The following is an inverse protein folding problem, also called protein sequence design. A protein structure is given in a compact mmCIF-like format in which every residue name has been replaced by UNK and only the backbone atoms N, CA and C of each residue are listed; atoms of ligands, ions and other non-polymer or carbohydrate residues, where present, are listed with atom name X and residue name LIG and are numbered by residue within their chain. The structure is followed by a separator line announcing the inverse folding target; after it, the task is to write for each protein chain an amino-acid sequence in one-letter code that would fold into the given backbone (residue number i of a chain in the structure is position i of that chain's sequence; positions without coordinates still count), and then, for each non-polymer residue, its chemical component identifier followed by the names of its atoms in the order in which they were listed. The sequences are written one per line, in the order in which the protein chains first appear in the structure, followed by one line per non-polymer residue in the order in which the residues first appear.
data_IF_057452340885
#
_entry.id   IF_057452340885
#
_cell.length_a   1.000
_cell.length_b   1.000
_cell.length_c   1.000
_cell.angle_alpha   90.00
_cell.angle_beta   90.00
_cell.angle_gamma   90.00
#
_symmetry.space_group_name_H-M   'P 1'
#
loop_
_entity.id
_entity.type
_entity.pdbx_description
1 polymer ?
#
# COMPACT_ATOMS: atom_id res chain seq x y z
N UNK A 1 7.33 -29.09 31.34
CA UNK A 1 6.58 -28.17 31.97
C UNK A 1 7.23 -27.50 33.36
N UNK A 2 6.41 -26.51 34.08
CA UNK A 2 7.20 -25.74 34.99
C UNK A 2 8.33 -25.03 34.77
N UNK A 3 8.12 -23.49 35.32
CA UNK A 3 8.92 -22.67 35.37
C UNK A 3 9.58 -21.36 33.83
N UNK A 4 8.70 -20.86 33.38
CA UNK A 4 9.11 -19.94 32.59
C UNK A 4 7.74 -19.01 32.62
N UNK A 5 7.66 -18.68 33.41
CA UNK A 5 5.63 -17.32 33.78
C UNK A 5 6.54 -16.78 35.16
N UNK A 6 7.48 -16.18 35.19
CA UNK A 6 7.92 -15.08 35.91
C UNK A 6 8.74 -14.34 35.54
N UNK A 7 8.17 -13.14 35.29
CA UNK A 7 9.46 -11.94 34.10
C UNK A 7 8.70 -11.00 33.41
N UNK A 8 6.83 -11.08 33.14
CA UNK A 8 6.01 -10.25 32.31
C UNK A 8 6.15 -9.18 33.48
N UNK A 9 6.66 -8.23 33.89
CA UNK A 9 6.43 -7.21 34.55
C UNK A 9 5.73 -6.16 33.80
N UNK A 10 4.22 -5.96 34.47
CA UNK A 10 3.49 -5.23 34.21
C UNK A 10 4.18 -3.96 33.24
N UNK A 11 3.76 -3.81 32.08
CA UNK A 11 3.80 -2.45 31.31
C UNK A 11 3.01 -1.56 32.22
N UNK A 12 4.26 -0.62 32.52
CA UNK A 12 3.85 0.41 32.99
C UNK A 12 2.83 1.26 32.51
N UNK A 13 1.66 1.56 33.11
CA UNK A 13 0.54 2.41 33.02
C UNK A 13 1.09 3.73 33.52
N UNK A 14 1.21 4.51 32.20
CA UNK A 14 1.36 5.78 32.99
C UNK A 14 0.32 6.32 33.90
N UNK A 15 0.33 7.37 34.85
CA UNK A 15 -0.60 7.25 35.46
C UNK A 15 -1.58 8.56 34.68
N UNK A 16 -2.87 7.70 34.75
CA UNK A 16 -3.59 8.27 33.91
C UNK A 16 -4.26 9.81 34.11
N UNK A 17 -4.02 10.70 33.42
CA UNK A 17 -5.14 11.96 33.75
C UNK A 17 -6.51 11.43 32.71
N UNK A 18 -7.70 11.34 33.53
CA UNK A 18 -8.53 11.47 33.18
C UNK A 18 -8.90 13.02 32.89
N UNK A 19 -9.67 12.65 31.39
CA UNK A 19 -10.27 13.54 30.62
C UNK A 19 -10.02 14.74 30.29
N UNK A 20 -8.87 15.05 29.97
CA UNK A 20 -8.12 16.05 28.72
C UNK A 20 -8.88 16.23 27.85
N UNK A 21 -9.37 15.44 27.06
CA UNK A 21 -10.54 15.66 25.73
C UNK A 21 -12.20 15.29 25.90
N UNK A 22 -12.64 16.34 25.55
CA UNK A 22 -14.12 16.45 25.57
C UNK A 22 -15.16 15.59 24.39
N UNK A 23 -14.29 15.88 23.36
CA UNK A 23 -15.49 15.36 22.07
C UNK A 23 -14.46 14.80 21.50
N UNK A 24 -15.31 13.31 20.02
CA UNK A 24 -14.49 13.25 18.86
C UNK A 24 -14.16 14.67 17.53
N UNK A 25 -14.38 15.91 17.84
CA UNK A 25 -14.23 17.55 17.33
C UNK A 25 -13.20 18.32 18.13
N UNK A 26 -12.58 17.73 19.11
CA UNK A 26 -11.64 18.14 19.96
C UNK A 26 -10.30 18.70 19.32
N UNK A 27 -9.82 19.62 18.94
CA UNK A 27 -8.98 19.64 18.00
C UNK A 27 -7.73 19.55 18.63
N UNK A 28 -7.56 19.72 19.98
CA UNK A 28 -6.57 18.91 20.84
C UNK A 28 -6.24 17.40 20.31
N UNK A 29 -6.92 16.55 19.62
CA UNK A 29 -6.88 15.50 19.17
C UNK A 29 -5.92 15.42 18.16
N UNK A 30 -5.63 16.33 17.35
CA UNK A 30 -4.71 16.33 16.03
C UNK A 30 -2.88 16.67 16.45
N UNK A 31 -2.15 16.09 15.45
CA UNK A 31 -1.15 16.66 15.36
C UNK A 31 -0.75 17.42 14.34
N UNK A 32 0.61 18.19 14.14
CA UNK A 32 0.65 18.89 12.64
C UNK A 32 0.79 18.40 11.63
N UNK A 33 0.01 18.11 10.54
CA UNK A 33 -0.12 17.88 9.39
C UNK A 33 1.37 18.37 8.81
N UNK A 34 2.03 17.16 8.19
CA UNK A 34 3.16 17.31 7.38
C UNK A 34 2.93 18.12 6.13
N UNK A 35 3.92 18.93 5.58
CA UNK A 35 3.18 19.63 4.24
C UNK A 35 4.26 19.39 3.24
N UNK A 36 5.16 18.64 3.57
CA UNK A 36 6.55 18.25 2.58
C UNK A 36 6.59 16.64 2.85
N UNK A 37 6.81 16.29 2.02
CA UNK A 37 7.08 14.88 1.88
C UNK A 37 8.81 14.08 1.29
N UNK A 38 9.31 13.17 1.14
CA UNK A 38 10.45 12.70 0.54
C UNK A 38 10.39 13.08 -0.77
N UNK A 39 9.22 13.06 -1.67
CA UNK A 39 9.53 13.12 -3.26
C UNK A 39 10.50 15.24 -3.23
N UNK A 40 9.16 15.89 -2.36
CA UNK A 40 9.92 17.54 -2.42
C UNK A 40 11.09 18.00 -1.91
N UNK A 41 11.45 16.56 -1.19
CA UNK A 41 13.21 16.33 -0.58
C UNK A 41 13.81 16.11 -1.71
N UNK A 42 13.60 14.90 -2.63
CA UNK A 42 14.48 14.93 -3.64
C UNK A 42 14.40 15.65 -4.66
N UNK A 43 13.59 15.99 -4.93
CA UNK A 43 13.01 17.38 -6.03
C UNK A 43 14.12 18.36 -5.69
N UNK A 44 14.02 18.85 -4.51
CA UNK A 44 14.85 19.96 -4.29
C UNK A 44 16.49 19.40 -4.19
N UNK A 45 16.68 18.77 -3.69
CA UNK A 45 18.16 18.19 -4.10
C UNK A 45 19.11 17.74 -5.16
N UNK A 46 17.78 17.03 -6.02
CA UNK A 46 18.35 16.52 -7.53
C UNK A 46 18.18 17.27 -9.08
N UNK A 47 17.20 17.86 -8.82
CA UNK A 47 16.48 18.73 -9.39
C UNK A 47 16.75 20.32 -10.22
N UNK A 48 17.01 21.14 -11.27
CA UNK A 48 17.22 22.01 -11.11
C UNK A 48 15.63 23.21 -10.96
N UNK A 49 15.89 24.25 -10.13
CA UNK A 49 14.71 25.11 -9.95
C UNK A 49 13.74 25.11 -11.10
N UNK A 50 14.39 25.34 -12.52
CA UNK A 50 13.67 25.56 -13.57
C UNK A 50 12.87 23.88 -13.98
N UNK A 51 13.80 23.24 -13.76
CA UNK A 51 12.95 21.46 -14.46
C UNK A 51 12.07 21.16 -12.97
N UNK A 52 11.87 22.04 -12.29
CA UNK A 52 10.99 21.13 -10.81
C UNK A 52 9.42 21.04 -11.89
N UNK A 53 8.59 19.89 -11.22
CA UNK A 53 6.95 20.11 -11.57
C UNK A 53 6.49 20.87 -11.38
N UNK A 54 5.36 21.69 -11.21
CA UNK A 54 4.44 22.27 -10.28
C UNK A 54 3.54 21.17 -9.20
N UNK A 55 4.11 20.64 -8.15
CA UNK A 55 3.31 19.98 -7.06
C UNK A 55 2.36 21.12 -6.21
N UNK A 56 0.78 20.80 -6.30
CA UNK A 56 -0.01 21.83 -5.22
C UNK A 56 0.46 21.33 -3.81
N UNK A 57 1.32 21.59 -2.99
CA UNK A 57 1.28 21.79 -1.91
C UNK A 57 0.23 22.31 -1.47
N UNK A 58 -0.48 21.54 -0.81
CA UNK A 58 -1.97 22.71 0.19
C UNK A 58 -1.59 23.53 1.27
N UNK A 59 -2.13 24.60 1.25
CA UNK A 59 -1.99 25.61 2.47
C UNK A 59 -2.74 25.40 3.31
N UNK A 60 -2.67 26.06 4.65
CA UNK A 60 -3.20 25.50 6.04
C UNK A 60 -4.74 26.40 5.46
N UNK A 61 -4.60 27.30 5.29
CA UNK A 61 -5.75 28.05 4.72
C UNK A 61 -6.51 27.95 4.21
N UNK A 62 -6.55 27.05 2.87
CA UNK A 62 -7.33 26.36 1.99
C UNK A 62 -8.57 25.35 2.42
N UNK A 63 -7.88 24.86 3.84
CA UNK A 63 -9.01 24.33 4.43
C UNK A 63 -9.27 24.45 5.65
N UNK A 64 -9.14 25.68 6.36
CA UNK A 64 -9.38 25.94 7.89
C UNK A 64 -11.17 26.59 7.48
N UNK A 65 -11.68 26.45 8.73
CA UNK A 65 -12.90 26.60 8.81
C UNK A 65 -14.21 26.40 7.93
N UNK A 66 -13.91 24.81 7.57
CA UNK A 66 -15.05 24.13 6.49
C UNK A 66 -15.09 22.85 6.37
N UNK A 67 -16.36 22.75 6.56
CA UNK A 67 -16.90 20.90 6.26
C UNK A 67 -16.59 20.36 4.52
N UNK A 68 -15.81 19.63 4.36
CA UNK A 68 -15.68 19.07 3.04
C UNK A 68 -16.83 17.53 3.22
N UNK A 69 -17.55 17.86 1.60
CA UNK A 69 -18.35 16.99 1.44
C UNK A 69 -17.63 15.38 0.92
N UNK A 70 -18.08 13.99 1.04
CA UNK A 70 -17.35 12.87 1.04
C UNK A 70 -16.57 12.91 -0.34
N UNK A 71 -17.48 13.57 -1.39
CA UNK A 71 -16.71 13.21 -3.13
C UNK A 71 -15.72 13.97 -3.05
N UNK A 72 -15.73 14.88 -2.28
CA UNK A 72 -14.02 16.17 -2.60
C UNK A 72 -13.21 14.72 -1.78
N UNK A 73 -13.18 14.71 -0.29
CA UNK A 73 -12.29 13.33 0.11
C UNK A 73 -11.82 11.98 -0.64
N UNK A 74 -13.11 11.80 -1.13
CA UNK A 74 -12.79 10.57 -2.33
C UNK A 74 -11.68 11.04 -3.36
N UNK A 75 -12.11 12.07 -4.23
CA UNK A 75 -11.43 12.76 -4.89
C UNK A 75 -9.57 12.86 -4.66
N UNK A 76 -9.40 13.20 -3.08
CA UNK A 76 -8.41 13.41 -3.18
C UNK A 76 -7.80 11.97 -2.64
N UNK A 77 -8.40 10.74 -2.11
CA UNK A 77 -8.13 9.62 -2.14
C UNK A 77 -7.90 8.74 -3.44
N UNK A 78 -8.42 9.29 -4.72
CA UNK A 78 -8.31 8.77 -6.01
C UNK A 78 -6.68 9.39 -6.88
N UNK A 79 -6.88 10.66 -6.53
CA UNK A 79 -5.73 11.65 -6.71
C UNK A 79 -4.19 11.18 -5.98
N UNK A 80 -4.42 10.23 -5.15
CA UNK A 80 -3.44 10.48 -4.17
C UNK A 80 -2.91 11.38 -3.20
N UNK A 81 -3.66 13.02 -3.42
CA UNK A 81 -3.69 13.93 -2.50
C UNK A 81 -3.81 14.18 -0.79
N UNK A 82 -2.38 13.30 -0.24
CA UNK A 82 -2.92 12.54 1.01
C UNK A 82 -3.02 14.00 2.05
N UNK A 83 -1.94 14.92 1.34
CA UNK A 83 -1.52 15.63 2.66
C UNK A 83 -3.24 16.63 2.77
N UNK A 84 -3.72 16.95 1.37
CA UNK A 84 -4.99 17.78 1.33
C UNK A 84 -6.31 17.03 1.88
N UNK A 85 -6.10 15.40 1.78
CA UNK A 85 -6.77 14.65 2.12
C UNK A 85 -6.93 15.00 4.13
N UNK A 86 -6.33 15.01 4.50
CA UNK A 86 -5.34 14.83 5.81
C UNK A 86 -5.57 16.40 6.87
N UNK A 87 -5.60 17.31 5.83
CA UNK A 87 -6.22 18.70 6.37
C UNK A 87 -7.62 18.75 6.15
N UNK A 88 -8.00 18.38 4.84
CA UNK A 88 -9.32 18.61 4.96
C UNK A 88 -10.73 17.56 5.44
N UNK A 89 -9.78 16.50 6.00
CA UNK A 89 -10.53 15.78 7.45
C UNK A 89 -10.89 16.39 8.54
N UNK A 90 -9.18 16.79 9.11
CA UNK A 90 -9.26 17.65 9.92
C UNK A 90 -9.30 18.52 10.62
N UNK A 91 -10.14 19.41 9.09
CA UNK A 91 -10.93 21.26 9.37
C UNK A 91 -12.58 19.99 9.40
N UNK A 92 -12.75 19.08 8.76
CA UNK A 92 -14.04 18.75 8.55
C UNK A 92 -14.24 18.06 10.27
N UNK A 93 -13.48 17.45 10.74
CA UNK A 93 -14.02 16.98 12.04
C UNK A 93 -14.16 18.26 12.94
N UNK A 94 -13.14 19.17 13.31
CA UNK A 94 -13.32 19.68 13.95
C UNK A 94 -14.07 21.36 13.96
N UNK A 95 -15.07 21.60 12.95
CA UNK A 95 -16.43 22.12 12.31
C UNK A 95 -17.28 21.14 12.28
N UNK A 96 -17.23 19.39 12.44
CA UNK A 96 -18.46 18.90 12.45
C UNK A 96 -19.04 19.47 14.15
N UNK A 97 -20.21 19.16 14.04
CA UNK A 97 -21.26 19.40 14.81
C UNK A 97 -20.88 18.22 16.45
N UNK A 98 -20.52 18.08 17.80
CA UNK A 98 -19.92 17.13 18.46
C UNK A 98 -20.60 15.78 18.46
N UNK A 99 -21.95 16.23 18.36
CA UNK A 99 -23.26 14.59 18.28
C UNK A 99 -23.22 14.21 17.52
N UNK A 100 -23.03 14.45 16.19
CA UNK A 100 -22.83 13.83 15.21
C UNK A 100 -21.58 12.83 15.02
N UNK A 101 -21.63 11.75 16.36
CA UNK A 101 -20.57 10.88 16.28
C UNK A 101 -20.11 9.83 15.11
N UNK A 102 -21.53 9.61 14.15
CA UNK A 102 -21.31 8.95 12.68
C UNK A 102 -20.45 9.43 11.37
N UNK A 103 -20.84 10.93 11.53
CA UNK A 103 -19.89 11.65 10.33
C UNK A 103 -18.49 11.66 10.68
N UNK A 104 -18.59 12.23 12.23
CA UNK A 104 -16.97 12.64 13.15
C UNK A 104 -16.05 11.31 12.63
N UNK A 105 -16.72 10.14 12.64
CA UNK A 105 -15.93 9.06 13.20
C UNK A 105 -15.37 8.60 11.38
N UNK A 106 -16.71 9.05 10.61
CA UNK A 106 -16.58 8.79 8.97
C UNK A 106 -15.17 9.65 8.29
N UNK A 107 -14.97 10.93 9.27
CA UNK A 107 -13.89 11.48 8.79
C UNK A 107 -12.48 11.21 9.65
N UNK A 108 -12.90 10.52 10.67
CA UNK A 108 -11.56 9.89 11.16
C UNK A 108 -10.71 8.87 10.31
N UNK A 109 -11.64 8.02 9.10
CA UNK A 109 -11.21 7.39 8.35
C UNK A 109 -9.86 7.93 7.55
N UNK A 110 -10.64 8.85 7.19
CA UNK A 110 -9.87 9.69 5.95
C UNK A 110 -8.91 10.33 6.64
N UNK A 111 -8.25 10.62 7.66
CA UNK A 111 -7.86 11.33 8.13
C UNK A 111 -6.89 10.41 8.53
N UNK A 112 -6.98 9.35 9.59
CA UNK A 112 -6.03 8.03 9.63
C UNK A 112 -5.23 7.46 8.28
N UNK A 113 -6.07 7.57 7.11
CA UNK A 113 -5.95 6.78 5.85
C UNK A 113 -5.01 7.65 5.80
N UNK A 114 -5.28 9.41 5.47
CA UNK A 114 -3.85 9.75 5.15
C UNK A 114 -2.74 10.00 5.64
N UNK A 115 -2.62 10.04 6.58
CA UNK A 115 -1.86 10.09 7.48
C UNK A 115 -0.81 8.89 7.43
N UNK A 116 -1.35 7.37 7.05
CA UNK A 116 -0.89 6.04 7.34
C UNK A 116 -0.17 6.04 5.53
N UNK A 117 -0.55 6.84 4.54
CA UNK A 117 -0.43 6.59 3.35
C UNK A 117 0.52 7.95 2.99
N UNK A 118 0.92 8.73 3.70
CA UNK A 118 1.91 9.27 3.66
C UNK A 118 3.25 9.06 4.70
N UNK A 119 3.21 7.79 5.10
CA UNK A 119 4.35 7.54 5.76
C UNK A 119 4.58 8.03 7.44
N UNK A 120 3.32 8.61 7.68
CA UNK A 120 3.29 9.39 9.26
C UNK A 120 2.37 8.62 9.77
N UNK A 121 2.79 7.04 9.88
CA UNK A 121 1.86 5.95 10.76
C UNK A 121 2.47 6.64 12.41
N UNK A 122 3.12 7.22 12.42
CA UNK A 122 3.90 7.41 13.60
C UNK A 122 2.85 8.24 14.86
N UNK A 123 2.43 9.31 13.86
CA UNK A 123 1.07 10.81 14.36
C UNK A 123 -0.02 9.73 14.27
N UNK A 124 -0.18 8.88 13.37
CA UNK A 124 -1.71 8.49 13.31
C UNK A 124 -1.91 7.52 14.54
N UNK A 125 -0.76 7.09 15.19
CA UNK A 125 -0.49 6.21 16.18
C UNK A 125 -1.16 7.30 17.46
N UNK A 126 -0.70 8.03 17.17
CA UNK A 126 -0.50 9.17 18.68
C UNK A 126 -2.20 9.88 18.47
N UNK A 127 -2.53 10.20 17.57
CA UNK A 127 -3.94 10.73 16.99
C UNK A 127 -4.87 9.56 17.31
N UNK A 128 -4.51 7.97 17.31
CA UNK A 128 -5.61 6.86 17.68
C UNK A 128 -5.76 6.57 18.93
N UNK A 129 -4.28 7.10 19.41
CA UNK A 129 -4.22 6.76 21.20
C UNK A 129 -5.46 7.82 21.99
N UNK A 130 -5.40 9.03 21.08
CA UNK A 130 -6.10 9.76 21.85
C UNK A 130 -7.60 10.03 21.83
N UNK A 131 -7.64 9.55 20.58
CA UNK A 131 -9.13 9.04 20.33
C UNK A 131 -9.78 7.90 20.97
N UNK A 132 -9.08 6.84 21.46
CA UNK A 132 -9.55 6.22 22.05
C UNK A 132 -10.06 6.65 23.47
N UNK A 133 -9.16 7.29 23.83
CA UNK A 133 -9.85 8.43 25.59
C UNK A 133 -10.95 9.20 25.08
N UNK A 134 -11.69 9.12 24.16
CA UNK A 134 -12.87 10.00 24.03
C UNK A 134 -13.59 9.13 23.53
N UNK A 135 -13.90 7.90 22.42
CA UNK A 135 -14.64 7.42 22.01
C UNK A 135 -14.34 5.32 22.69
N UNK A 136 -15.32 4.38 22.83
CA UNK A 136 -15.48 3.01 22.54
C UNK A 136 -14.86 2.91 21.43
N UNK A 137 -14.16 1.78 20.75
CA UNK A 137 -13.81 1.16 20.11
C UNK A 137 -14.60 0.47 19.47
N UNK A 138 -15.65 -0.20 20.00
CA UNK A 138 -16.73 -1.11 19.54
C UNK A 138 -17.57 0.24 18.62
N UNK A 139 -18.05 1.42 18.49
CA UNK A 139 -18.65 2.52 18.27
C UNK A 139 -17.76 2.48 16.85
N UNK A 140 -16.34 2.35 16.68
CA UNK A 140 -15.66 2.61 15.53
C UNK A 140 -16.42 1.91 14.52
N UNK A 141 -16.05 2.62 13.00
CA UNK A 141 -16.48 2.48 11.94
C UNK A 141 -15.27 1.13 11.48
N UNK A 142 -15.48 -0.15 11.39
CA UNK A 142 -14.62 -0.98 10.68
C UNK A 142 -13.81 -0.44 10.18
N UNK A 143 -13.40 0.06 9.44
CA UNK A 143 -12.54 0.41 8.08
C UNK A 143 -11.28 1.56 9.62
N UNK A 144 -12.06 2.09 10.32
CA UNK A 144 -11.11 2.67 10.94
C UNK A 144 -10.42 1.91 12.24
N UNK A 145 -10.91 0.65 13.01
CA UNK A 145 -10.78 -0.24 13.42
C UNK A 145 -9.49 -1.13 12.67
N UNK A 146 -9.63 -1.23 11.47
CA UNK A 146 -8.33 -1.93 10.65
C UNK A 146 -7.13 -1.40 10.22
N UNK A 147 -7.90 0.50 10.52
CA UNK A 147 -6.19 0.91 9.96
C UNK A 147 -5.99 1.07 11.58
N UNK A 148 -6.31 1.12 12.35
CA UNK A 148 -5.84 1.04 14.20
C UNK A 148 -5.18 -0.54 13.81
N UNK A 149 -5.98 -1.16 13.62
CA UNK A 149 -4.95 -2.41 13.82
C UNK A 149 -3.20 -2.41 13.26
N UNK A 150 -3.56 -1.85 12.01
CA UNK A 150 -2.28 -1.71 10.88
C UNK A 150 -1.25 -1.10 11.27
N UNK A 151 -1.51 0.38 12.41
CA UNK A 151 -0.41 1.23 12.30
C UNK A 151 0.75 1.11 13.18
N UNK A 152 0.75 0.08 14.40
CA UNK A 152 1.67 -0.14 15.27
C UNK A 152 2.87 -0.77 14.49
N UNK A 153 2.88 -2.01 13.60
CA UNK A 153 3.39 -2.49 12.33
C UNK A 153 4.19 -1.25 11.55
N UNK A 154 3.17 -0.56 10.98
CA UNK A 154 3.75 1.00 9.71
C UNK A 154 4.85 1.67 10.59
N UNK A 155 4.37 1.83 12.12
CA UNK A 155 4.93 3.19 12.97
C UNK A 155 6.34 2.42 13.56
N UNK A 156 5.96 1.66 13.68
CA UNK A 156 7.42 0.95 14.50
C UNK A 156 8.46 -0.15 14.64
N UNK A 157 7.42 -0.78 13.45
CA UNK A 157 7.73 -2.16 13.54
C UNK A 157 7.18 -3.36 14.26
N UNK A 158 5.83 -2.57 14.65
CA UNK A 158 5.32 -3.52 15.89
C UNK A 158 4.53 -4.57 15.28
N UNK A 159 5.15 -5.55 14.47
CA UNK A 159 4.09 -6.51 13.90
C UNK A 159 3.60 -7.55 14.36
N UNK A 160 3.48 -7.87 15.58
CA UNK A 160 2.97 -8.70 16.98
C UNK A 160 1.52 -8.16 16.81
N UNK A 161 1.67 -6.74 17.30
CA UNK A 161 0.83 -6.35 17.58
C UNK A 161 -0.24 -5.90 16.83
N UNK A 162 0.27 -5.40 16.08
CA UNK A 162 -0.69 -5.84 14.88
C UNK A 162 -1.34 -7.03 14.12
N UNK A 163 -0.77 -7.82 14.27
CA UNK A 163 -1.29 -9.40 14.11
C UNK A 163 -2.12 -9.98 14.97
N UNK A 164 -1.92 -9.58 16.23
CA UNK A 164 -3.00 -9.75 17.79
C UNK A 164 -4.10 -9.24 17.04
N UNK A 165 -4.26 -7.71 16.86
CA UNK A 165 -5.69 -6.55 16.72
C UNK A 165 -5.89 -7.34 15.13
N UNK A 166 -5.25 -7.44 13.99
CA UNK A 166 -6.21 -8.07 13.08
C UNK A 166 -6.72 -9.24 13.34
N UNK A 167 -6.13 -10.34 14.17
CA UNK A 167 -6.68 -11.86 14.19
C UNK A 167 -7.57 -11.58 15.25
N UNK A 168 -7.67 -10.81 15.82
CA UNK A 168 -8.94 -10.20 16.91
C UNK A 168 -10.40 -9.99 15.69
N UNK A 169 -10.11 -8.82 14.95
CA UNK A 169 -11.28 -8.39 14.10
C UNK A 169 -11.63 -9.78 12.91
N UNK A 170 -10.45 -10.31 12.20
CA UNK A 170 -11.04 -11.89 11.45
C UNK A 170 -11.49 -12.52 12.59
N UNK A 171 -11.35 -13.08 13.62
CA UNK A 171 -12.35 -13.84 14.57
C UNK A 171 -13.36 -13.81 14.63
N UNK A 172 -13.54 -12.12 14.97
CA UNK A 172 -15.39 -11.22 14.89
C UNK A 172 -15.89 -11.67 13.61
N UNK A 173 -15.59 -10.89 12.31
CA UNK A 173 -15.83 -11.35 11.28
C UNK A 173 -16.31 -12.47 10.93
N UNK A 174 -15.77 -13.70 11.16
CA UNK A 174 -15.75 -15.22 11.14
C UNK A 174 -16.97 -15.52 12.29
N UNK A 175 -17.24 -15.27 13.35
CA UNK A 175 -18.49 -15.08 13.80
C UNK A 175 -19.76 -15.15 13.72
N UNK A 176 -19.84 -13.75 12.52
CA UNK A 176 -20.71 -13.11 12.19
C UNK A 176 -21.43 -14.16 10.73
N UNK A 177 -22.26 -14.40 10.27
CA UNK A 177 -23.01 -15.54 9.50
C UNK A 177 -23.59 -14.58 8.19
N UNK A 178 -22.89 -13.55 7.89
CA UNK A 178 -23.03 -12.49 6.35
C UNK A 178 -22.51 -12.89 5.11
N UNK A 179 -22.77 -13.05 4.09
CA UNK A 179 -21.93 -13.37 2.69
C UNK A 179 -21.13 -11.70 3.30
N UNK A 180 -21.80 -10.97 3.15
CA UNK A 180 -20.76 -9.87 3.21
C UNK A 180 -19.50 -10.10 3.91
N UNK A 181 -19.55 -10.87 4.95
CA UNK A 181 -18.17 -10.79 5.43
C UNK A 181 -16.81 -11.74 5.17
N UNK A 182 -17.25 -12.36 3.58
CA UNK A 182 -16.43 -13.37 2.82
C UNK A 182 -15.37 -12.44 2.49
N UNK A 183 -15.49 -11.06 1.75
CA UNK A 183 -15.09 -10.42 1.03
C UNK A 183 -14.09 -9.50 2.43
N UNK A 184 -14.47 -8.81 3.37
CA UNK A 184 -14.13 -8.28 4.72
C UNK A 184 -12.63 -9.75 5.58
N UNK A 185 -13.12 -10.96 5.36
CA UNK A 185 -12.28 -11.75 5.81
C UNK A 185 -10.98 -11.77 4.62
N UNK A 186 -11.44 -11.96 3.14
CA UNK A 186 -10.51 -12.06 2.74
C UNK A 186 -9.48 -10.62 2.60
N UNK A 187 -10.08 -9.92 2.50
CA UNK A 187 -9.16 -8.64 2.76
C UNK A 187 -8.36 -8.48 4.14
N UNK A 188 -9.02 -8.96 5.20
CA UNK A 188 -8.21 -8.94 6.35
C UNK A 188 -6.96 -9.87 6.43
N UNK A 189 -7.52 -11.36 5.89
CA UNK A 189 -6.25 -12.36 5.62
C UNK A 189 -5.08 -11.75 4.95
N UNK A 190 -5.56 -10.92 3.77
CA UNK A 190 -4.41 -10.29 3.28
C UNK A 190 -3.49 -9.28 3.96
N UNK A 191 -4.07 -8.36 4.31
CA UNK A 191 -3.12 -7.40 5.77
C UNK A 191 -2.56 -8.19 6.58
N UNK A 192 -3.25 -9.36 6.84
CA UNK A 192 -2.33 -10.17 8.15
C UNK A 192 -1.37 -11.00 7.52
N UNK A 193 -1.92 -11.51 6.42
CA UNK A 193 -0.16 -12.27 5.65
C UNK A 193 0.62 -10.97 5.22
N UNK A 194 0.35 -9.78 4.91
CA UNK A 194 1.33 -8.74 5.03
C UNK A 194 2.33 -8.64 6.05
N UNK A 195 1.04 -8.29 7.24
CA UNK A 195 2.26 -8.57 8.16
C UNK A 195 2.98 -9.82 8.98
N UNK A 196 2.52 -10.56 8.66
CA UNK A 196 3.53 -12.40 9.13
C UNK A 196 4.71 -12.28 8.05
N UNK A 197 4.73 -11.56 6.37
CA UNK A 197 5.58 -11.94 6.00
C UNK A 197 6.78 -10.52 6.50
N UNK A 198 6.20 -9.32 6.79
CA UNK A 198 7.09 -8.81 7.76
C UNK A 198 7.97 -9.00 8.74
N UNK A 199 7.34 -9.99 9.69
CA UNK A 199 7.21 -11.12 11.00
C UNK A 199 8.29 -12.02 10.48
N UNK A 200 8.65 -12.61 9.25
CA UNK A 200 9.38 -13.42 7.98
C UNK A 200 8.49 -14.89 8.53
N UNK A 201 7.72 -14.86 9.44
CA UNK A 201 7.11 -16.03 10.03
C UNK A 201 6.57 -17.00 8.65
N UNK A 202 7.53 -17.67 7.74
CA UNK A 202 6.93 -18.34 6.51
C UNK A 202 6.03 -19.48 7.24
N UNK A 203 5.85 -19.85 8.37
CA UNK A 203 4.87 -21.34 8.90
C UNK A 203 2.90 -20.12 9.09
N UNK A 204 3.02 -19.51 9.69
CA UNK A 204 2.30 -18.71 9.92
C UNK A 204 1.60 -18.26 8.57
N UNK A 205 2.32 -17.68 7.31
CA UNK A 205 2.35 -17.24 6.62
C UNK A 205 1.07 -18.42 5.53
N UNK A 206 1.86 -19.46 5.26
CA UNK A 206 1.37 -20.71 4.58
C UNK A 206 0.21 -21.20 5.30
N UNK A 207 -0.06 -20.92 6.59
CA UNK A 207 -1.28 -21.86 7.32
C UNK A 207 -2.80 -20.39 6.95
N UNK A 208 -2.11 -19.20 6.59
CA UNK A 208 -2.99 -18.28 6.41
C UNK A 208 -3.47 -18.42 4.95
N UNK A 209 -2.61 -19.14 3.69
CA UNK A 209 -2.86 -18.99 2.62
C UNK A 209 -3.49 -20.28 2.49
N UNK A 210 -3.36 -20.87 2.91
CA UNK A 210 -3.94 -22.68 3.06
C UNK A 210 -5.61 -22.56 3.24
N UNK A 211 -5.78 -21.57 4.36
CA UNK A 211 -7.32 -21.11 4.22
C UNK A 211 -7.93 -20.47 3.42
N UNK A 212 -6.95 -19.54 2.68
CA UNK A 212 -7.79 -18.28 1.48
C UNK A 212 -7.71 -19.47 0.37
N UNK A 213 -6.94 -20.33 0.32
CA UNK A 213 -7.59 -21.72 -0.88
C UNK A 213 -8.72 -22.26 -0.91
N UNK A 214 -8.94 -22.47 0.32
CA UNK A 214 -10.20 -22.61 0.43
C UNK A 214 -11.28 -22.52 -0.70
N UNK A 215 -11.20 -21.03 -0.77
CA UNK A 215 -12.31 -20.47 -1.93
C UNK A 215 -12.28 -20.81 -3.37
N UNK A 216 -12.95 -21.18 -3.82
CA UNK A 216 -13.39 -21.08 -5.27
C UNK A 216 -13.73 -19.77 -5.93
N UNK A 217 -12.77 -18.74 -5.84
CA UNK A 217 -12.47 -17.21 -6.55
C UNK A 217 -11.54 -17.69 -7.37
N UNK A 218 -11.34 -17.53 -8.26
CA UNK A 218 -10.38 -17.11 -9.09
C UNK A 218 -9.27 -16.10 -8.70
N UNK A 219 -9.73 -14.97 -8.31
CA UNK A 219 -8.67 -13.99 -8.09
C UNK A 219 -8.46 -14.12 -6.89
N UNK A 220 -8.80 -14.92 -5.63
CA UNK A 220 -8.48 -15.57 -4.47
C UNK A 220 -7.39 -16.13 -4.35
N UNK A 221 -7.35 -16.91 -5.38
CA UNK A 221 -6.32 -18.14 -5.69
C UNK A 221 -5.44 -17.85 -6.20
N UNK A 222 -5.56 -17.09 -7.49
CA UNK A 222 -4.60 -16.21 -7.53
C UNK A 222 -3.84 -15.73 -7.17
N UNK A 223 -4.63 -14.90 -6.06
CA UNK A 223 -3.78 -14.11 -5.23
C UNK A 223 -2.85 -14.89 -4.01
N UNK A 224 -3.00 -15.76 -3.68
CA UNK A 224 -3.00 -16.95 -2.87
C UNK A 224 -1.83 -17.73 -3.40
N UNK A 225 -1.88 -18.09 -4.53
CA UNK A 225 -0.45 -18.67 -5.57
C UNK A 225 0.38 -17.85 -5.85
N UNK A 226 0.52 -16.75 -5.84
CA UNK A 226 1.50 -15.39 -6.09
C UNK A 226 2.11 -15.10 -4.90
N UNK A 227 1.65 -15.64 -3.55
CA UNK A 227 1.97 -15.28 -2.36
C UNK A 227 2.96 -16.75 -1.68
N UNK A 228 2.37 -17.89 -2.30
CA UNK A 228 3.25 -18.85 -2.42
C UNK A 228 4.64 -19.02 -3.41
N UNK A 229 4.57 -18.30 -4.12
CA UNK A 229 5.42 -17.83 -4.85
C UNK A 229 6.52 -17.23 -4.37
N UNK A 230 5.92 -15.99 -3.91
CA UNK A 230 6.84 -14.90 -3.02
C UNK A 230 7.68 -15.65 -1.71
N UNK A 231 7.27 -16.49 -1.36
CA UNK A 231 7.65 -17.51 -0.17
C UNK A 231 8.30 -18.53 -0.64
N UNK A 232 8.44 -18.67 -2.04
CA UNK A 232 9.09 -19.91 -2.29
C UNK A 232 8.31 -21.41 -2.73
N UNK A 233 7.14 -21.38 -2.36
CA UNK A 233 6.21 -22.56 -2.50
C UNK A 233 5.90 -22.80 -3.49
N UNK A 234 7.02 -22.92 -4.75
CA UNK A 234 6.11 -23.36 -6.21
C UNK A 234 5.48 -24.13 -5.88
N UNK A 235 5.62 -25.94 -5.71
CA UNK A 235 4.55 -26.76 -5.59
C UNK A 235 3.31 -26.73 -5.27
N UNK A 236 2.94 -25.60 -4.09
CA UNK A 236 1.85 -25.29 -4.03
C UNK A 236 1.07 -23.90 -4.88
N UNK A 237 1.51 -22.97 -4.72
CA UNK A 237 1.51 -22.22 -6.26
C UNK A 237 0.95 -22.90 -7.83
N UNK A 238 1.95 -24.05 -7.89
CA UNK A 238 1.00 -24.12 -8.67
C UNK A 238 -0.44 -25.01 -8.82
N UNK A 239 -0.61 -25.78 -8.20
CA UNK A 239 -1.49 -26.47 -7.66
C UNK A 239 -2.94 -25.71 -7.55
N UNK A 240 -2.30 -24.59 -7.40
CA UNK A 240 -3.57 -23.49 -6.90
C UNK A 240 -4.26 -22.15 -8.49
N UNK A 241 -2.92 -22.25 -9.53
CA UNK A 241 -3.11 -21.89 -10.47
C UNK A 241 -3.85 -23.30 -11.40
N UNK A 242 -3.14 -24.15 -11.45
CA UNK A 242 -4.37 -25.56 -12.32
C UNK A 242 -5.62 -25.56 -11.98
N UNK A 243 -6.00 -24.97 -10.32
CA UNK A 243 -7.05 -24.86 -10.36
C UNK A 243 -7.87 -23.67 -11.20
N UNK A 244 -7.11 -22.28 -10.98
CA UNK A 244 -7.97 -21.16 -11.45
C UNK A 244 -8.10 -21.60 -12.89
N UNK A 245 -7.00 -22.29 -13.58
CA UNK A 245 -7.26 -22.90 -14.86
C UNK A 245 -8.41 -23.71 -15.14
N UNK A 246 -9.06 -24.44 -14.28
CA UNK A 246 -10.24 -24.74 -14.05
C UNK A 246 -11.73 -24.16 -14.07
N UNK A 247 -11.46 -23.15 -13.38
CA UNK A 247 -12.60 -21.78 -13.40
C UNK A 247 -12.63 -20.78 -14.29
N UNK A 248 -11.72 -20.69 -15.56
CA UNK A 248 -11.39 -19.48 -15.96
C UNK A 248 -10.89 -19.92 -17.34
N UNK A 249 -11.26 -19.40 -18.94
CA UNK A 249 -10.71 -19.68 -19.75
C UNK A 249 -9.05 -19.84 -19.82
N UNK A 250 -8.43 -20.58 -20.55
CA UNK A 250 -7.20 -20.82 -21.13
C UNK A 250 -6.21 -19.52 -21.48
N UNK A 251 -7.11 -18.98 -22.72
CA UNK A 251 -6.49 -17.66 -23.12
C UNK A 251 -6.98 -16.28 -22.43
N UNK A 252 -7.61 -16.39 -20.85
CA UNK A 252 -8.08 -15.28 -20.26
C UNK A 252 -6.83 -14.99 -20.17
N UNK A 253 -6.44 -13.06 -19.57
CA UNK A 253 -5.84 -12.04 -19.01
C UNK A 253 -5.08 -13.08 -17.82
N UNK A 254 -5.66 -13.24 -16.80
CA UNK A 254 -5.44 -13.91 -15.27
C UNK A 254 -4.62 -15.05 -15.71
N UNK A 255 -5.22 -15.89 -16.49
CA UNK A 255 -4.78 -17.07 -16.74
C UNK A 255 -3.00 -17.40 -17.11
N UNK A 256 -3.45 -16.46 -18.39
CA UNK A 256 -2.10 -16.34 -18.86
C UNK A 256 -0.59 -15.21 -17.85
N UNK A 257 -1.24 -14.23 -17.10
CA UNK A 257 -0.38 -13.34 -16.33
C UNK A 257 -0.52 -14.77 -15.13
N UNK A 258 -1.12 -15.91 -14.73
CA UNK A 258 -0.78 -16.56 -13.59
C UNK A 258 0.57 -18.02 -14.25
N UNK A 259 0.42 -18.56 -15.18
CA UNK A 259 1.63 -18.61 -15.84
C UNK A 259 3.01 -18.20 -16.31
N UNK A 260 2.96 -17.04 -16.92
CA UNK A 260 3.95 -16.38 -16.59
C UNK A 260 4.70 -15.97 -15.38
N UNK A 261 3.90 -15.76 -14.52
CA UNK A 261 4.45 -16.11 -12.99
C UNK A 261 4.70 -17.06 -13.03
N UNK A 262 4.47 -18.16 -12.81
CA UNK A 262 4.70 -19.10 -12.80
C UNK A 262 6.35 -19.62 -13.18
N UNK A 263 6.25 -19.27 -14.41
CA UNK A 263 7.51 -19.04 -15.61
C UNK A 263 8.77 -18.67 -15.07
N UNK A 264 8.71 -17.66 -14.37
CA UNK A 264 9.48 -16.60 -13.86
C UNK A 264 9.79 -17.32 -12.41
N UNK A 265 9.28 -17.60 -12.06
CA UNK A 265 9.21 -18.65 -10.93
C UNK A 265 10.25 -19.91 -11.02
N UNK A 266 9.84 -20.34 -11.70
CA UNK A 266 10.40 -21.54 -12.55
C UNK A 266 12.20 -21.31 -13.57
N UNK A 267 12.47 -20.18 -13.71
CA UNK A 267 13.65 -19.47 -14.50
C UNK A 267 13.11 -19.93 -15.98
N UNK A 268 11.97 -19.63 -16.42
CA UNK A 268 11.45 -20.25 -17.71
C UNK A 268 11.30 -18.61 -18.10
N UNK A 269 12.48 -18.11 -18.60
CA UNK A 269 12.24 -16.57 -19.09
C UNK A 269 11.38 -16.33 -20.32
N UNK A 270 12.03 -17.18 -21.21
CA UNK A 270 11.43 -17.21 -22.68
C UNK A 270 10.08 -17.58 -22.57
N UNK A 271 9.47 -18.60 -22.27
CA UNK A 271 8.03 -18.75 -21.82
C UNK A 271 7.58 -17.66 -21.19
N UNK A 272 8.13 -17.39 -19.93
CA UNK A 272 7.15 -15.83 -19.44
C UNK A 272 7.24 -15.01 -20.35
N UNK A 273 8.30 -14.08 -21.05
CA UNK A 273 8.42 -13.70 -21.85
C UNK A 273 6.93 -13.52 -23.00
N UNK A 274 7.10 -14.47 -23.54
CA UNK A 274 5.38 -14.75 -25.06
C UNK A 274 4.87 -14.84 -24.25
N UNK A 275 4.27 -14.78 -23.15
CA UNK A 275 2.78 -15.05 -21.96
C UNK A 275 2.96 -13.16 -21.72
N UNK A 276 3.84 -12.71 -21.49
CA UNK A 276 3.99 -11.58 -20.64
C UNK A 276 3.86 -10.48 -22.16
N UNK A 277 4.16 -10.72 -23.22
CA UNK A 277 3.93 -10.03 -24.57
C UNK A 277 2.52 -10.43 -25.19
N UNK A 278 2.21 -11.76 -25.05
CA UNK A 278 0.49 -12.16 -25.25
C UNK A 278 -0.45 -11.07 -24.53
N UNK A 279 -0.36 -10.56 -23.51
CA UNK A 279 -1.00 -9.82 -22.35
C UNK A 279 -0.69 -8.48 -22.45
N UNK A 280 0.31 -8.05 -23.00
CA UNK A 280 0.13 -6.51 -23.25
C UNK A 280 0.04 -6.25 -24.62
N UNK A 281 0.16 -7.43 -25.89
CA UNK A 281 -0.45 -6.77 -26.80
C UNK A 281 -2.19 -6.97 -26.55
N UNK A 282 -2.69 -7.73 -25.69
CA UNK A 282 -4.31 -8.05 -25.86
C UNK A 282 -4.56 -7.03 -25.40
N UNK A 283 -3.65 -6.66 -23.73
CA UNK A 283 -3.97 -5.11 -22.43
C UNK A 283 -3.11 -3.97 -22.34
N UNK A 284 -2.89 -3.00 -23.62
CA UNK A 284 -1.74 -2.11 -23.35
C UNK A 284 -1.69 -1.42 -21.91
N UNK A 285 -2.99 -1.37 -21.14
CA UNK A 285 -2.93 -0.78 -20.16
C UNK A 285 -2.74 -1.68 -19.11
N UNK A 286 -2.03 -2.84 -18.99
CA UNK A 286 -1.62 -3.77 -18.01
C UNK A 286 -0.43 -3.48 -17.93
N UNK A 287 0.20 -2.28 -16.93
CA UNK A 287 1.49 -1.80 -16.63
C UNK A 287 2.38 -3.12 -16.51
N UNK A 288 1.57 -4.03 -15.19
CA UNK A 288 2.43 -5.23 -14.73
C UNK A 288 3.13 -6.37 -15.62
N UNK A 289 2.61 -6.20 -16.98
CA UNK A 289 2.71 -7.17 -18.00
C UNK A 289 3.58 -6.72 -18.62
N UNK A 290 3.92 -5.61 -19.12
CA UNK A 290 4.98 -5.09 -19.58
C UNK A 290 5.84 -4.48 -18.93
N UNK A 291 5.93 -4.06 -17.49
CA UNK A 291 6.99 -4.30 -16.26
C UNK A 291 8.19 -5.66 -16.72
N UNK A 292 6.97 -6.57 -16.51
CA UNK A 292 7.45 -8.38 -16.28
C UNK A 292 8.08 -8.39 -17.33
N UNK A 293 7.62 -8.11 -18.25
CA UNK A 293 7.87 -8.39 -20.04
C UNK A 293 9.71 -7.98 -19.97
N UNK A 294 9.50 -6.30 -19.73
CA UNK A 294 10.53 -5.82 -19.31
C UNK A 294 11.74 -6.90 -18.85
N UNK A 295 11.49 -7.03 -17.91
CA UNK A 295 12.23 -8.09 -16.72
C UNK A 295 12.42 -9.54 -17.57
N UNK A 296 11.91 -9.67 -18.48
CA UNK A 296 11.73 -11.03 -18.94
C UNK A 296 13.45 -10.89 -20.11
N UNK A 297 13.14 -9.78 -20.50
CA UNK A 297 14.29 -8.96 -21.57
C UNK A 297 15.89 -9.18 -20.91
N UNK A 298 15.50 -8.82 -19.56
CA UNK A 298 16.57 -8.72 -18.69
C UNK A 298 17.54 -9.61 -18.23
N UNK A 299 16.13 -10.65 -18.17
CA UNK A 299 16.56 -11.45 -17.42
C UNK A 299 17.38 -12.86 -18.65
N UNK A 300 17.26 -13.13 -19.59
CA UNK A 300 17.40 -13.21 -21.63
C UNK A 300 18.98 -12.38 -21.90
N UNK A 301 19.53 -11.40 -21.18
CA UNK A 301 20.93 -10.82 -21.91
C UNK A 301 20.46 -9.12 -22.70
N UNK A 302 19.09 -9.04 -22.54
CA UNK A 302 18.83 -7.99 -23.32
C UNK A 302 18.14 -6.90 -22.44
N UNK A 303 19.61 -5.84 -21.92
CA UNK A 303 19.38 -4.76 -20.96
C UNK A 303 18.63 -3.60 -22.01
N UNK A 304 19.17 -3.80 -23.61
CA UNK A 304 18.90 -2.27 -23.74
C UNK A 304 17.16 -2.74 -24.50
N UNK A 305 16.58 -3.89 -24.57
CA UNK A 305 15.14 -4.19 -24.87
C UNK A 305 14.21 -4.04 -24.00
N UNK A 306 15.00 -4.10 -22.38
CA UNK A 306 14.51 -3.71 -21.03
C UNK A 306 14.00 -2.13 -21.24
N UNK A 307 15.39 -1.67 -20.91
CA UNK A 307 15.09 -0.14 -20.88
C UNK A 307 13.79 0.92 -22.10
N UNK A 308 14.30 0.10 -23.38
CA UNK A 308 13.33 0.64 -24.38
C UNK A 308 11.91 0.27 -23.99
N UNK A 309 11.67 -1.08 -23.67
CA UNK A 309 10.08 -1.20 -23.47
C UNK A 309 9.59 -0.77 -22.33
N UNK A 310 10.63 -0.38 -21.02
CA UNK A 310 10.09 0.87 -20.02
C UNK A 310 9.64 2.27 -20.41
N UNK A 311 10.70 2.43 -21.23
CA UNK A 311 10.83 3.75 -21.83
C UNK A 311 9.49 3.94 -22.53
N UNK A 312 9.07 3.06 -23.54
CA UNK A 312 7.91 3.44 -24.20
C UNK A 312 6.80 3.25 -23.28
N UNK A 313 6.78 1.94 -22.37
CA UNK A 313 5.61 1.91 -21.39
C UNK A 313 5.56 3.20 -20.83
N UNK A 314 5.94 4.16 -20.05
CA UNK A 314 6.16 5.42 -19.61
C UNK A 314 5.73 6.30 -20.47
N UNK A 315 6.06 6.33 -21.45
CA UNK A 315 5.75 7.32 -22.69
C UNK A 315 4.47 7.37 -22.74
N UNK A 316 3.78 6.07 -22.88
CA UNK A 316 2.32 5.59 -23.66
C UNK A 316 1.39 5.90 -21.90
N UNK A 317 1.49 6.02 -21.07
CA UNK A 317 0.74 5.90 -19.88
C UNK A 317 1.13 6.78 -18.92
N UNK A 318 1.98 8.19 -18.89
CA UNK A 318 2.61 8.68 -18.02
C UNK A 318 2.15 8.76 -16.58
N UNK A 319 1.03 9.30 -16.63
CA UNK A 319 0.02 9.15 -15.17
C UNK A 319 0.13 8.19 -14.80
N UNK A 320 -0.20 6.60 -15.15
CA UNK A 320 -0.43 5.24 -14.22
C UNK A 320 1.03 5.05 -14.35
N UNK A 321 2.11 4.95 -15.04
CA UNK A 321 3.34 4.56 -14.91
C UNK A 321 4.13 5.59 -14.50
N UNK A 322 3.82 6.68 -13.52
CA UNK A 322 4.39 8.04 -12.98
C UNK A 322 3.17 7.25 -11.38
N UNK A 323 2.99 6.60 -11.37
CA UNK A 323 2.39 6.06 -9.88
C UNK A 323 3.03 4.97 -9.52
N UNK A 324 3.26 4.01 -10.25
CA UNK A 324 4.05 2.58 -10.29
C UNK A 324 5.47 2.75 -9.50
N UNK A 325 5.83 2.69 -8.05
CA UNK A 325 6.80 2.87 -7.60
C UNK A 325 7.85 1.43 -8.08
N UNK A 326 7.35 0.13 -8.51
CA UNK A 326 7.78 -0.43 -9.02
C UNK A 326 8.64 -0.64 -10.36
N UNK A 327 7.48 0.13 -11.57
CA UNK A 327 8.21 0.69 -12.32
C UNK A 327 9.14 1.45 -12.84
N UNK A 328 9.08 2.37 -12.13
CA UNK A 328 10.20 3.86 -12.17
C UNK A 328 11.12 2.97 -11.57
N UNK A 329 11.61 1.84 -10.53
CA UNK A 329 12.54 1.41 -9.88
C UNK A 329 13.30 0.20 -10.98
N UNK A 330 12.50 -0.31 -11.42
CA UNK A 330 13.23 -1.01 -13.05
C UNK A 330 13.36 -0.49 -13.85
N UNK A 331 13.05 0.65 -13.92
CA UNK A 331 13.38 1.72 -14.99
C UNK A 331 14.85 2.66 -14.86
N UNK A 332 14.82 2.69 -13.58
CA UNK A 332 16.20 3.45 -12.92
C UNK A 332 17.28 1.86 -12.75
N UNK A 333 17.13 0.99 -12.68
CA UNK A 333 17.97 0.43 -12.90
C UNK A 333 18.51 -0.18 -14.24
N UNK A 334 17.38 -0.04 -15.23
CA UNK A 334 17.74 -0.06 -16.23
C UNK A 334 18.78 0.77 -16.64
N UNK A 335 18.68 2.22 -16.10
CA UNK A 335 19.46 3.22 -16.69
C UNK A 335 20.82 2.95 -16.07
N UNK A 336 20.84 2.29 -14.68
CA UNK A 336 21.85 1.87 -13.93
C UNK A 336 23.04 0.95 -15.05
N UNK A 337 21.80 0.20 -15.53
CA UNK A 337 22.84 -0.60 -16.67
C UNK A 337 23.37 -0.03 -18.06
N UNK A 338 23.03 0.95 -18.17
CA UNK A 338 23.25 1.76 -19.51
C UNK A 338 24.04 2.82 -19.38
N UNK A 339 23.85 3.96 -18.40
CA UNK A 339 24.74 4.87 -17.91
C UNK A 339 25.37 5.07 -16.50
N UNK A 340 26.62 6.08 -17.07
CA UNK A 340 27.10 5.61 -15.97
C UNK A 340 27.88 7.25 -15.39
N UNK A 341 28.28 7.69 -14.32
CA UNK A 341 28.43 8.93 -14.10
C UNK A 341 27.52 10.37 -14.34
N UNK A 342 28.25 11.92 -14.66
CA UNK A 342 27.17 12.67 -15.45
C UNK A 342 26.01 12.14 -16.24
N UNK A 343 25.86 11.52 -16.83
CA UNK A 343 25.14 10.99 -17.76
C UNK A 343 23.35 10.67 -16.89
N UNK A 344 24.48 8.92 -15.64
CA UNK A 344 23.51 8.60 -15.39
C UNK A 344 22.33 9.50 -14.11
N UNK A 345 23.35 10.58 -13.48
CA UNK A 345 22.60 11.61 -12.65
C UNK A 345 21.73 12.07 -13.64
N UNK A 346 22.06 12.86 -14.32
CA UNK A 346 20.60 13.86 -15.26
C UNK A 346 19.66 12.73 -15.51
N UNK A 347 19.59 11.20 -16.55
CA UNK A 347 18.56 10.65 -16.54
C UNK A 347 18.00 10.14 -15.48
N UNK A 348 18.09 10.71 -14.16
CA UNK A 348 17.31 9.73 -12.95
C UNK A 348 16.79 10.93 -12.28
N UNK A 349 17.48 12.08 -12.50
CA UNK A 349 17.30 13.55 -11.85
C UNK A 349 15.77 14.03 -13.16
N UNK A 350 15.85 13.70 -14.09
CA UNK A 350 14.99 14.04 -15.10
C UNK A 350 14.08 12.95 -15.23
N UNK A 351 14.00 11.85 -15.04
CA UNK A 351 13.12 10.91 -14.55
C UNK A 351 12.61 11.47 -13.41
N UNK A 352 12.92 11.54 -12.23
CA UNK A 352 12.10 12.18 -11.10
C UNK A 352 11.86 12.94 -10.80
N UNK A 353 11.45 14.24 -11.71
CA UNK A 353 11.17 15.55 -12.44
C UNK A 353 10.08 14.89 -13.19
N UNK A 354 9.79 14.20 -13.94
CA UNK A 354 8.69 13.59 -15.09
C UNK A 354 7.86 12.59 -14.17
N UNK A 355 8.13 11.88 -13.25
CA UNK A 355 7.40 11.22 -12.42
C UNK A 355 6.18 12.34 -11.38
N UNK A 356 7.03 12.98 -11.33
CA UNK A 356 7.06 13.94 -10.11
C UNK A 356 5.62 14.61 -10.18
N UNK A 357 5.49 14.62 -11.56
CA UNK A 357 4.47 15.49 -11.97
C UNK A 357 2.68 14.65 -11.92
N UNK A 358 2.79 13.41 -11.64
CA UNK A 358 1.87 12.37 -11.47
C UNK A 358 2.14 11.62 -10.33
N UNK A 359 3.08 11.55 -9.59
CA UNK A 359 2.86 10.72 -7.95
C UNK A 359 2.44 11.80 -6.93
N UNK A 360 1.72 10.65 -6.69
CA UNK A 360 0.65 11.59 -5.36
C UNK A 360 1.86 11.61 -4.14
N UNK A 361 1.12 12.32 -2.99
CA UNK A 361 2.22 12.31 -1.61
C UNK A 361 2.33 10.59 -1.09
N UNK A 362 3.75 10.62 -0.78
CA UNK A 362 4.33 9.72 -0.08
C UNK A 362 4.88 8.47 -0.87
N UNK A 363 5.10 8.92 -1.69
CA UNK A 363 5.73 8.20 -3.10
C UNK A 363 6.91 7.58 -2.49
N UNK A 364 7.41 6.21 -2.52
CA UNK A 364 8.96 5.98 -2.36
C UNK A 364 9.94 6.27 -3.04
N UNK A 365 10.76 7.14 -2.97
CA UNK A 365 12.01 7.92 -3.30
C UNK A 365 12.65 6.73 -3.71
N UNK A 366 13.29 5.53 -3.03
CA UNK A 366 14.37 4.84 -3.14
C UNK A 366 13.93 4.39 -4.67
N UNK A 367 13.10 4.47 -4.95
CA UNK A 367 12.55 3.70 -6.18
C UNK A 367 13.53 4.20 -7.44
N UNK A 368 14.58 5.64 -7.19
CA UNK A 368 14.56 6.56 -8.40
C UNK A 368 16.13 5.93 -8.31
N UNK A 369 16.59 4.90 -7.30
CA UNK A 369 18.03 4.78 -6.84
C UNK A 369 19.36 6.19 -6.85
N UNK A 370 18.89 7.09 -6.26
CA UNK A 370 19.17 8.53 -6.21
C UNK A 370 20.73 8.42 -5.62
N UNK A 371 21.02 7.23 -5.04
CA UNK A 371 22.36 7.48 -4.00
C UNK A 371 23.49 6.18 -4.61
#
# INVERSE_FOLDING_TARGET
MTSLLSGIRASSQSPGIAGVYRSLNDPRLFEPTPLRDALDEALTTYVSLDSRPRREAPTLSDFTRRVHGYEILNQYVVGGQWRALALASESSIIETFADDRRTLLKYWVYRILALTQMGASDVADRELGRLEQVSELKKWPFELRVLRAQVPGLAYGAWIKSVDRLSALLRGCRRMAEQSQGQRVFRLSLILLRCVVEMQDSSLATQILDQLAVADDPLVLSAAARMYLQLGGIPAAERLFVRVEGLVPKDDKLTLMNRALYAVAAGKWETAREMFAQVQAAHPEHLAAGNNLALCDLYLGQPQAMLNGLQALMGEAPAAAGTSEELVFNYCTGLDLHYDGARLRDAKAKKLAEVATWAGDGFDTTSFKLM
#
